data_IF_223425200509
#
_entry.id   IF_223425200509
#
_cell.length_a   1.000
_cell.length_b   1.000
_cell.length_c   1.000
_cell.angle_alpha   90.00
_cell.angle_beta   90.00
_cell.angle_gamma   90.00
#
_symmetry.space_group_name_H-M   'P 1'
#
loop_
_entity.id
_entity.type
_entity.pdbx_description
1 polymer ?
#
# COMPACT_ATOMS: atom_id res chain seq x y z
N UNK A 1 -2.97 -19.31 -47.33
CA UNK A 1 -1.92 -19.61 -46.20
C UNK A 1 -2.01 -18.20 -45.26
N UNK A 2 -2.62 -17.00 -46.29
CA UNK A 2 -3.18 -15.92 -45.37
C UNK A 2 -3.96 -15.14 -44.68
N UNK A 3 -5.19 -16.15 -45.21
CA UNK A 3 -6.58 -16.05 -44.32
C UNK A 3 -6.19 -16.91 -43.14
N UNK A 4 -5.50 -18.21 -42.98
CA UNK A 4 -5.96 -18.70 -42.19
C UNK A 4 -4.50 -17.94 -41.20
N UNK A 5 -3.71 -17.61 -41.10
CA UNK A 5 -3.00 -16.67 -40.30
C UNK A 5 -3.88 -15.62 -39.59
N UNK A 6 -4.73 -14.99 -40.43
CA UNK A 6 -5.53 -13.79 -40.01
C UNK A 6 -6.86 -14.43 -39.26
N UNK A 7 -7.16 -15.58 -39.51
CA UNK A 7 -8.32 -15.64 -38.60
C UNK A 7 -8.46 -16.41 -37.56
N UNK A 8 -6.91 -16.97 -37.47
CA UNK A 8 -6.59 -18.01 -35.74
C UNK A 8 -6.14 -16.25 -34.92
N UNK A 9 -5.09 -15.52 -35.77
CA UNK A 9 -4.84 -14.65 -35.09
C UNK A 9 -5.88 -13.42 -34.23
N UNK A 10 -7.23 -13.54 -34.98
CA UNK A 10 -8.17 -12.58 -34.52
C UNK A 10 -9.12 -13.29 -33.66
N UNK A 11 -9.06 -15.08 -33.90
CA UNK A 11 -9.83 -15.66 -32.83
C UNK A 11 -8.65 -15.69 -31.64
N UNK A 12 -7.73 -15.76 -31.59
CA UNK A 12 -6.91 -15.24 -30.05
C UNK A 12 -7.01 -14.58 -29.94
N UNK A 13 -7.19 -12.68 -30.76
CA UNK A 13 -7.25 -11.59 -29.81
C UNK A 13 -8.84 -11.18 -29.27
N UNK A 14 -9.54 -11.86 -29.93
CA UNK A 14 -11.14 -12.00 -29.53
C UNK A 14 -10.73 -12.81 -28.49
N UNK A 15 -10.67 -13.98 -28.33
CA UNK A 15 -10.86 -14.31 -26.96
C UNK A 15 -9.82 -13.79 -25.93
N UNK A 16 -8.48 -13.58 -26.15
CA UNK A 16 -7.49 -13.12 -25.26
C UNK A 16 -8.30 -11.43 -24.58
N UNK A 17 -9.35 -10.78 -25.89
CA UNK A 17 -10.02 -9.69 -25.08
C UNK A 17 -10.96 -9.62 -24.35
N UNK A 18 -11.97 -11.08 -24.38
CA UNK A 18 -13.10 -11.06 -23.68
C UNK A 18 -12.53 -11.60 -22.38
N UNK A 19 -11.20 -13.11 -22.08
CA UNK A 19 -10.70 -13.09 -20.98
C UNK A 19 -10.27 -12.23 -20.21
N UNK A 20 -9.57 -11.17 -21.04
CA UNK A 20 -8.93 -9.64 -20.43
C UNK A 20 -9.86 -8.83 -19.98
N UNK A 21 -11.02 -8.50 -20.52
CA UNK A 21 -12.45 -7.92 -19.75
C UNK A 21 -13.02 -8.59 -18.72
N UNK A 22 -13.05 -10.05 -18.45
CA UNK A 22 -13.40 -10.69 -17.59
C UNK A 22 -12.06 -10.35 -16.40
N UNK A 23 -11.06 -10.91 -16.22
CA UNK A 23 -10.08 -10.47 -15.50
C UNK A 23 -10.25 -9.18 -14.71
N UNK A 24 -10.04 -8.37 -15.54
CA UNK A 24 -9.75 -7.05 -14.61
C UNK A 24 -11.67 -6.54 -14.21
N UNK A 25 -12.75 -7.06 -14.35
CA UNK A 25 -13.91 -6.88 -13.74
C UNK A 25 -13.22 -7.49 -12.57
N UNK A 26 -12.90 -8.94 -12.63
CA UNK A 26 -13.32 -9.62 -11.17
C UNK A 26 -12.11 -9.37 -10.34
N UNK A 27 -10.83 -8.61 -11.16
CA UNK A 27 -9.40 -8.12 -9.98
C UNK A 27 -10.32 -7.08 -9.23
N UNK A 28 -10.79 -6.00 -9.87
CA UNK A 28 -11.10 -4.73 -9.60
C UNK A 28 -12.53 -4.78 -8.52
N UNK A 29 -12.99 -5.89 -8.69
CA UNK A 29 -13.85 -6.47 -7.31
C UNK A 29 -13.24 -6.94 -6.28
N UNK A 30 -12.62 -7.31 -6.38
CA UNK A 30 -11.64 -8.20 -5.44
C UNK A 30 -10.88 -6.89 -5.13
N UNK A 31 -10.39 -5.85 -5.61
CA UNK A 31 -9.72 -5.04 -4.82
C UNK A 31 -10.50 -3.93 -4.16
N UNK A 32 -11.48 -4.01 -4.68
CA UNK A 32 -12.25 -2.50 -4.15
C UNK A 32 -13.26 -3.47 -2.49
N UNK A 33 -13.55 -4.31 -2.98
CA UNK A 33 -13.87 -5.27 -1.96
C UNK A 33 -13.22 -5.11 -0.32
N UNK A 34 -11.99 -5.61 -0.89
CA UNK A 34 -10.38 -5.21 0.12
C UNK A 34 -10.40 -4.55 0.80
N UNK A 35 -10.32 -2.99 -0.34
CA UNK A 35 -10.30 -1.49 0.41
C UNK A 35 -11.11 -0.91 0.89
N UNK A 36 -12.41 -1.51 0.57
CA UNK A 36 -13.50 -1.02 1.80
C UNK A 36 -13.54 -1.50 2.82
N UNK A 37 -12.80 -2.92 3.15
CA UNK A 37 -13.02 -3.94 4.40
C UNK A 37 -11.33 -2.74 4.97
N UNK A 38 -10.89 -2.19 4.06
CA UNK A 38 -9.71 -1.41 4.63
C UNK A 38 -10.17 -0.35 5.74
N UNK A 39 -11.05 0.43 4.62
CA UNK A 39 -11.85 1.74 5.01
C UNK A 39 -12.54 1.32 6.29
N UNK A 40 -13.65 0.44 5.99
CA UNK A 40 -14.52 -0.05 7.29
C UNK A 40 -13.78 -0.12 8.67
N UNK A 41 -12.35 -0.72 8.67
CA UNK A 41 -11.51 -0.80 9.91
C UNK A 41 -10.97 0.37 9.99
N UNK A 42 -11.30 1.64 9.40
CA UNK A 42 -10.16 2.80 9.77
C UNK A 42 -9.36 2.59 9.61
N UNK A 43 -8.28 2.07 8.70
CA UNK A 43 -6.79 2.12 7.74
C UNK A 43 -6.75 2.91 7.23
N UNK A 44 -7.86 2.92 6.17
CA UNK A 44 -7.20 3.59 5.27
C UNK A 44 -8.86 5.17 5.22
N UNK A 45 -8.47 6.16 4.51
CA UNK A 45 -10.05 7.26 4.41
C UNK A 45 -10.58 6.58 3.32
N UNK A 46 -12.01 6.40 3.47
CA UNK A 46 -12.97 6.60 2.13
C UNK A 46 -12.66 7.40 0.81
N UNK A 47 -12.12 8.74 0.98
CA UNK A 47 -11.80 9.40 -0.02
C UNK A 47 -11.20 8.92 -0.83
N UNK A 48 -9.74 7.93 -0.51
CA UNK A 48 -9.01 7.22 -1.20
C UNK A 48 -8.85 6.16 -1.61
N UNK A 49 -9.80 5.63 -1.49
CA UNK A 49 -10.04 4.18 -1.73
C UNK A 49 -10.01 3.92 -3.39
N UNK A 50 -10.78 4.71 -4.02
CA UNK A 50 -10.84 4.83 -5.41
C UNK A 50 -9.43 5.10 -6.40
N UNK A 51 -8.52 6.09 -5.74
CA UNK A 51 -7.40 6.26 -6.21
C UNK A 51 -6.38 5.12 -6.09
N UNK A 52 -6.46 4.73 -4.91
CA UNK A 52 -5.61 3.32 -4.14
C UNK A 52 -6.23 2.00 -5.14
N UNK A 53 -7.43 1.91 -5.23
CA UNK A 53 -7.63 0.77 -7.09
C UNK A 53 -7.55 0.80 -8.20
N UNK A 54 -7.53 2.02 -8.45
CA UNK A 54 -7.05 2.13 -9.63
C UNK A 54 -4.90 2.00 -9.66
N UNK A 55 -4.99 2.86 -9.07
CA UNK A 55 -3.19 2.55 -8.59
C UNK A 55 -2.64 0.99 -8.91
N UNK A 56 -3.52 0.07 -7.95
CA UNK A 56 -3.68 -1.49 -7.85
C UNK A 56 -3.53 -2.29 -8.91
N UNK A 57 -4.82 -1.87 -9.25
CA UNK A 57 -5.39 -2.22 -11.28
C UNK A 57 -4.32 -2.20 -12.00
N UNK A 58 -3.55 -0.62 -12.17
CA UNK A 58 -2.41 -0.22 -13.11
C UNK A 58 -1.10 -1.45 -12.80
N UNK A 59 -1.01 -1.48 -11.71
CA UNK A 59 0.06 -2.08 -11.22
C UNK A 59 0.04 -4.09 -11.71
N UNK A 60 -1.26 -4.06 -11.37
CA UNK A 60 -1.57 -5.71 -11.84
C UNK A 60 -1.98 -5.79 -13.67
N UNK A 61 -1.79 -4.92 -14.16
CA UNK A 61 -2.03 -5.14 -16.02
C UNK A 61 -1.12 -5.95 -16.51
N UNK A 62 0.19 -5.96 -16.27
CA UNK A 62 1.50 -7.03 -17.15
C UNK A 62 0.27 -7.98 -16.32
N UNK A 63 0.37 -8.64 -15.34
CA UNK A 63 0.16 -10.04 -14.81
C UNK A 63 -1.54 -10.58 -16.10
N UNK A 64 -2.09 -9.72 -15.66
CA UNK A 64 -3.38 -10.05 -16.55
C UNK A 64 -3.32 -10.05 -17.67
N UNK A 65 -2.87 -9.03 -18.51
CA UNK A 65 -2.53 -9.47 -19.91
C UNK A 65 -1.85 -10.73 -20.17
N UNK A 66 -0.95 -11.09 -19.27
CA UNK A 66 -0.18 -12.81 -19.45
C UNK A 66 -1.37 -13.56 -19.88
N UNK A 67 -1.84 -13.33 -18.11
CA UNK A 67 -3.34 -14.77 -18.46
C UNK A 67 -4.06 -14.67 -18.90
N UNK A 68 -4.41 -13.64 -19.73
CA UNK A 68 -5.36 -13.39 -20.73
C UNK A 68 -5.13 -13.57 -21.98
N UNK A 69 -3.55 -13.83 -22.74
CA UNK A 69 -3.33 -14.40 -23.49
C UNK A 69 -2.88 -15.72 -23.39
N UNK A 70 -2.39 -16.06 -22.38
CA UNK A 70 -2.19 -17.89 -22.41
C UNK A 70 -3.87 -18.32 -22.45
N UNK A 71 -5.18 -18.00 -21.62
CA UNK A 71 -6.07 -18.15 -21.30
C UNK A 71 -6.42 -18.30 -23.10
N UNK A 72 -6.49 -16.78 -23.84
CA UNK A 72 -7.13 -16.98 -24.77
C UNK A 72 -6.48 -17.80 -26.22
N UNK A 73 -4.78 -18.02 -25.91
CA UNK A 73 -4.57 -19.10 -27.17
C UNK A 73 -5.11 -20.32 -26.32
N UNK A 74 -4.91 -21.02 -25.28
CA UNK A 74 -5.73 -22.40 -24.89
C UNK A 74 -7.19 -22.52 -25.62
N UNK A 75 -8.01 -21.71 -24.98
CA UNK A 75 -9.46 -21.37 -25.64
C UNK A 75 -9.24 -21.50 -27.56
N UNK A 76 -8.85 -21.03 -27.95
CA UNK A 76 -8.48 -20.80 -29.32
C UNK A 76 -8.35 -22.26 -29.70
N UNK A 77 -7.27 -22.86 -29.35
CA UNK A 77 -6.86 -24.60 -29.83
C UNK A 77 -7.29 -25.04 -29.34
N UNK A 78 -8.17 -25.13 -27.92
CA UNK A 78 -8.90 -26.17 -27.32
C UNK A 78 -10.12 -25.95 -28.49
N UNK A 79 -10.44 -24.61 -28.83
CA UNK A 79 -12.30 -24.93 -29.46
C UNK A 79 -11.53 -25.57 -30.43
N UNK A 80 -10.74 -25.37 -31.35
CA UNK A 80 -10.58 -25.74 -33.01
C UNK A 80 -10.27 -27.35 -33.01
N UNK A 81 -9.68 -27.93 -31.69
CA UNK A 81 -9.19 -29.52 -31.85
C UNK A 81 -11.27 -30.16 -31.83
N UNK A 82 -11.86 -29.09 -31.07
CA UNK A 82 -13.15 -29.94 -30.44
C UNK A 82 -14.16 -30.03 -31.96
N UNK A 83 -13.70 -28.70 -32.34
CA UNK A 83 -14.92 -28.30 -33.31
C UNK A 83 -14.09 -29.19 -34.94
N UNK A 84 -13.39 -29.98 -34.85
CA UNK A 84 -12.59 -30.99 -36.27
C UNK A 84 -12.15 -29.41 -37.27
N UNK A 85 -11.95 -28.41 -36.64
CA UNK A 85 -11.40 -28.04 -37.83
C UNK A 85 -9.78 -27.81 -37.92
N UNK A 86 -8.94 -28.52 -36.82
CA UNK A 86 -7.99 -28.98 -36.93
C UNK A 86 -7.67 -30.07 -38.16
N UNK A 87 -8.62 -31.15 -38.15
CA UNK A 87 -8.65 -31.91 -39.50
C UNK A 87 -8.13 -31.22 -40.99
N UNK A 88 -9.47 -29.99 -40.78
CA UNK A 88 -9.37 -29.51 -42.37
C UNK A 88 -7.96 -28.99 -42.55
N UNK A 89 -7.66 -28.13 -41.69
CA UNK A 89 -6.21 -26.93 -41.77
C UNK A 89 -5.13 -28.34 -42.09
N UNK A 90 -5.00 -29.51 -41.55
CA UNK A 90 -4.02 -30.54 -41.85
C UNK A 90 -4.42 -30.91 -42.90
N UNK A 91 -5.48 -31.52 -43.42
CA UNK A 91 -5.76 -31.93 -44.71
C UNK A 91 -5.39 -30.77 -46.08
N UNK A 92 -5.10 -29.96 -45.77
CA UNK A 92 -4.63 -28.75 -47.14
C UNK A 92 -3.04 -28.97 -46.57
N UNK A 93 -2.34 -29.78 -45.80
CA UNK A 93 -1.03 -29.57 -45.60
C UNK A 93 -0.50 -28.87 -44.81
N UNK A 94 -1.29 -28.12 -43.96
CA UNK A 94 -0.46 -27.25 -42.69
C UNK A 94 -0.28 -28.15 -41.41
N UNK A 95 1.07 -27.99 -40.88
CA UNK A 95 1.50 -28.46 -39.64
C UNK A 95 1.26 -28.01 -38.35
N UNK A 96 1.02 -28.46 -37.47
CA UNK A 96 1.44 -28.29 -35.80
C UNK A 96 2.17 -26.43 -35.73
N UNK A 97 3.20 -26.67 -36.14
CA UNK A 97 4.32 -25.34 -36.36
C UNK A 97 3.87 -24.37 -37.01
N UNK A 98 3.09 -24.37 -37.65
CA UNK A 98 2.26 -23.11 -38.39
C UNK A 98 1.32 -22.39 -37.32
N UNK A 99 1.13 -22.58 -36.94
CA UNK A 99 -0.16 -22.03 -35.79
C UNK A 99 0.85 -21.42 -34.93
N UNK A 100 2.68 -21.37 -34.46
CA UNK A 100 3.03 -20.73 -33.61
C UNK A 100 2.85 -19.04 -34.17
N UNK A 101 3.43 -19.62 -35.58
CA UNK A 101 3.19 -17.97 -36.54
C UNK A 101 1.94 -16.69 -35.82
N UNK A 102 0.82 -17.23 -35.78
CA UNK A 102 -0.15 -16.48 -36.24
C UNK A 102 -0.27 -16.04 -34.05
N UNK A 103 -0.01 -17.33 -33.47
CA UNK A 103 0.21 -16.77 -31.85
C UNK A 103 1.24 -16.12 -31.59
N UNK A 104 2.55 -15.78 -31.62
CA UNK A 104 3.44 -15.10 -31.73
C UNK A 104 3.61 -13.61 -31.79
N UNK A 105 2.81 -13.64 -33.31
CA UNK A 105 2.36 -12.37 -33.81
C UNK A 105 1.30 -11.59 -32.78
N UNK A 106 0.58 -12.13 -32.32
CA UNK A 106 -0.15 -11.72 -31.04
C UNK A 106 0.71 -11.36 -29.64
N UNK A 107 1.59 -12.73 -29.10
CA UNK A 107 1.97 -12.68 -27.80
C UNK A 107 3.05 -11.69 -27.78
N UNK A 108 4.03 -11.60 -29.04
CA UNK A 108 5.28 -10.77 -28.90
C UNK A 108 5.06 -9.39 -29.10
N UNK A 109 4.07 -8.62 -29.30
CA UNK A 109 4.07 -7.56 -28.90
C UNK A 109 3.09 -7.25 -27.35
N UNK A 110 2.26 -8.14 -27.06
CA UNK A 110 1.88 -8.09 -25.75
C UNK A 110 2.95 -8.27 -25.26
N UNK A 111 3.62 -9.14 -25.37
CA UNK A 111 4.85 -9.74 -23.95
C UNK A 111 5.78 -8.17 -23.68
N UNK A 112 6.09 -7.23 -24.82
CA UNK A 112 6.74 -6.31 -25.39
C UNK A 112 5.95 -5.42 -24.19
N UNK A 113 4.74 -5.00 -24.11
CA UNK A 113 3.80 -4.07 -23.80
C UNK A 113 3.84 -4.61 -22.24
N UNK A 114 3.99 -5.57 -21.89
CA UNK A 114 3.84 -6.14 -20.77
C UNK A 114 5.37 -5.59 -19.71
N UNK A 115 6.08 -5.96 -20.85
CA UNK A 115 7.55 -5.65 -20.03
C UNK A 115 7.94 -4.24 -19.84
N UNK A 116 7.52 -3.30 -20.85
CA UNK A 116 7.08 -2.26 -20.58
C UNK A 116 5.86 -1.26 -19.62
N UNK A 117 4.82 -2.20 -19.57
CA UNK A 117 4.05 -2.01 -17.98
C UNK A 117 5.05 -2.12 -16.92
N UNK A 118 5.61 -2.77 -16.87
CA UNK A 118 6.12 -3.75 -15.46
C UNK A 118 7.74 -2.53 -15.10
N UNK A 119 8.13 -1.92 -16.25
CA UNK A 119 9.09 -1.22 -16.02
C UNK A 119 9.27 0.17 -15.69
N UNK A 120 7.48 0.60 -16.13
CA UNK A 120 7.53 2.25 -16.21
C UNK A 120 6.27 2.07 -14.81
N UNK A 121 5.14 1.40 -15.39
CA UNK A 121 3.94 1.73 -15.11
C UNK A 121 3.64 1.77 -13.87
N UNK A 122 4.35 0.18 -13.47
CA UNK A 122 3.98 -0.52 -12.08
C UNK A 122 5.26 0.38 -10.65
N UNK A 123 6.43 0.59 -11.26
CA UNK A 123 6.72 1.32 -10.34
C UNK A 123 6.29 2.40 -9.98
N UNK A 124 5.65 3.09 -11.12
CA UNK A 124 5.09 4.68 -11.15
C UNK A 124 3.88 4.49 -10.03
N UNK A 125 3.11 3.54 -10.56
CA UNK A 125 1.46 3.42 -9.57
C UNK A 125 1.70 2.54 -7.97
N UNK A 126 3.41 1.69 -8.04
CA UNK A 126 3.05 1.51 -6.28
C UNK A 126 3.74 2.98 -5.50
N UNK A 127 4.62 3.65 -6.21
CA UNK A 127 5.19 5.32 -5.38
C UNK A 127 3.80 6.24 -5.33
N UNK A 128 2.35 5.70 -6.38
CA UNK A 128 1.69 6.88 -5.98
C UNK A 128 0.71 6.11 -5.13
N UNK A 129 0.27 5.19 -5.33
CA UNK A 129 0.18 4.20 -3.95
C UNK A 129 0.53 4.04 -1.92
N UNK A 130 1.59 4.76 -2.19
CA UNK A 130 2.76 5.37 -1.07
C UNK A 130 2.20 6.40 -0.59
N UNK A 131 2.46 7.30 -1.70
CA UNK A 131 2.20 8.28 -1.46
C UNK A 131 0.66 8.87 -0.80
N UNK A 132 -0.60 8.30 -1.76
CA UNK A 132 -1.38 8.27 -1.14
C UNK A 132 -1.89 7.92 0.06
N UNK A 133 -0.94 6.22 0.80
CA UNK A 133 -1.03 6.12 2.03
C UNK A 133 -0.56 7.18 2.86
N UNK A 134 0.82 7.99 2.57
CA UNK A 134 1.34 8.61 3.86
C UNK A 134 0.85 9.73 4.19
N UNK A 135 0.21 10.50 3.10
CA UNK A 135 -0.32 11.66 2.72
C UNK A 135 -1.91 11.39 3.87
N UNK A 136 -2.89 10.23 3.78
CA UNK A 136 -3.62 9.89 4.72
C UNK A 136 -2.81 9.82 5.96
N UNK A 137 -2.16 8.49 6.38
CA UNK A 137 -1.51 8.71 7.45
C UNK A 137 -1.02 9.80 7.77
N UNK A 138 -0.34 10.79 7.71
CA UNK A 138 -0.37 12.41 7.99
C UNK A 138 -1.34 13.43 8.22
N UNK A 139 -2.82 13.23 7.73
CA UNK A 139 -3.88 13.43 7.84
C UNK A 139 -4.62 12.70 8.86
N UNK A 140 -4.41 11.54 9.10
CA UNK A 140 -4.80 10.92 9.93
C UNK A 140 -4.38 10.95 11.62
N UNK A 141 -3.44 10.89 12.21
CA UNK A 141 -2.87 11.51 13.11
C UNK A 141 -3.51 12.48 13.39
N UNK A 142 -4.48 13.36 13.47
CA UNK A 142 -5.04 14.23 14.28
C UNK A 142 -6.75 13.89 13.78
N UNK A 143 -7.38 13.27 12.67
CA UNK A 143 -8.41 12.78 12.89
C UNK A 143 -8.09 12.14 13.59
N UNK A 144 -7.32 10.78 13.92
CA UNK A 144 -7.50 9.87 14.35
C UNK A 144 -8.12 10.13 16.52
N UNK A 145 -7.86 11.38 16.75
CA UNK A 145 -8.40 12.25 17.82
C UNK A 145 -10.04 12.13 17.98
N UNK A 146 -10.99 11.20 18.16
CA UNK A 146 -12.37 11.34 17.83
C UNK A 146 -12.57 12.17 19.14
N UNK A 147 -13.20 12.73 19.55
CA UNK A 147 -14.24 13.36 20.22
C UNK A 147 -14.66 12.44 21.46
N UNK A 148 -14.13 12.46 22.84
CA UNK A 148 -14.29 11.17 23.54
C UNK A 148 -14.01 10.04 23.59
N UNK A 149 -12.96 9.53 22.92
CA UNK A 149 -12.13 8.61 23.12
C UNK A 149 -10.54 8.85 23.62
N UNK A 150 -9.75 7.53 23.94
CA UNK A 150 -8.80 8.18 24.46
C UNK A 150 -7.78 7.18 23.24
N UNK A 151 -6.88 8.14 22.75
CA UNK A 151 -5.97 7.37 21.54
C UNK A 151 -4.16 7.58 22.19
N UNK A 152 -4.00 6.26 21.72
CA UNK A 152 -2.93 5.97 22.14
C UNK A 152 -1.56 6.19 20.72
N UNK A 153 -0.62 6.60 21.42
CA UNK A 153 0.35 6.88 20.13
C UNK A 153 1.79 6.46 20.58
N UNK A 154 2.82 5.99 20.00
CA UNK A 154 4.24 5.57 20.48
C UNK A 154 4.26 4.90 21.51
N UNK A 155 3.68 3.51 21.32
CA UNK A 155 3.33 2.30 21.80
C UNK A 155 2.88 2.34 23.21
N UNK A 156 2.39 3.64 23.16
CA UNK A 156 1.38 3.64 24.99
C UNK A 156 2.47 4.92 25.96
N UNK A 157 3.33 5.48 25.07
CA UNK A 157 4.09 6.65 25.58
C UNK A 157 3.50 7.79 25.56
N UNK A 158 2.31 7.95 25.03
CA UNK A 158 1.72 9.18 25.04
C UNK A 158 0.15 8.87 24.76
N UNK A 159 -0.54 9.10 25.23
CA UNK A 159 -2.15 9.22 25.06
C UNK A 159 -2.55 10.32 25.28
N UNK A 160 -3.78 10.62 24.36
CA UNK A 160 -4.43 11.65 24.21
C UNK A 160 -6.00 11.44 24.48
N UNK A 161 -6.39 12.74 24.79
CA UNK A 161 -7.95 12.42 24.99
C UNK A 161 -8.27 13.67 24.68
N UNK A 162 -9.84 14.00 23.99
CA UNK A 162 -10.10 15.38 23.27
C UNK A 162 -11.56 15.37 23.58
N UNK A 163 -12.42 16.32 24.39
CA UNK A 163 -13.46 16.28 24.86
C UNK A 163 -14.30 16.51 23.52
N UNK A 164 -14.11 17.67 22.56
CA UNK A 164 -14.56 18.05 21.60
C UNK A 164 -13.65 18.17 20.27
N UNK A 165 -14.06 18.05 19.38
CA UNK A 165 -13.61 18.36 17.98
C UNK A 165 -14.40 18.83 17.19
N UNK A 166 -13.57 20.15 16.60
CA UNK A 166 -13.75 21.20 15.47
C UNK A 166 -14.69 20.20 14.39
N UNK A 167 -15.91 20.60 13.42
CA UNK A 167 -15.58 19.73 12.24
C UNK A 167 -14.69 19.80 11.29
N UNK A 168 -13.73 20.63 11.07
CA UNK A 168 -12.89 20.75 10.24
C UNK A 168 -11.79 19.88 11.03
N UNK A 169 -11.83 19.25 12.44
CA UNK A 169 -10.67 18.87 13.24
C UNK A 169 -9.15 20.00 13.21
N UNK A 170 -9.44 21.15 13.14
CA UNK A 170 -8.60 21.86 13.45
C UNK A 170 -8.36 22.30 14.57
N UNK A 171 -9.31 22.16 15.21
CA UNK A 171 -8.94 22.48 16.66
C UNK A 171 -9.61 21.90 17.68
N UNK A 172 -9.42 21.19 18.86
CA UNK A 172 -9.66 20.12 19.53
C UNK A 172 -9.65 21.22 21.07
N UNK A 173 -10.89 20.63 21.60
CA UNK A 173 -11.58 21.44 23.23
C UNK A 173 -10.85 20.37 24.10
N UNK A 174 -11.11 21.02 25.51
CA UNK A 174 -10.52 20.20 26.35
C UNK A 174 -9.60 18.75 26.42
N UNK A 175 -8.30 19.23 26.03
CA UNK A 175 -7.81 17.93 25.25
C UNK A 175 -6.59 17.76 27.27
N UNK A 176 -6.67 16.10 26.95
CA UNK A 176 -5.89 16.17 28.46
C UNK A 176 -4.64 14.82 27.49
N UNK A 177 -3.52 15.48 28.28
CA UNK A 177 -2.64 14.42 27.10
C UNK A 177 -1.70 13.88 28.64
N UNK A 178 -1.33 12.78 28.81
CA UNK A 178 -0.39 12.22 29.29
C UNK A 178 0.81 11.54 28.49
N UNK A 179 2.10 11.92 28.97
CA UNK A 179 3.05 11.57 28.17
C UNK A 179 4.23 11.12 29.54
N UNK A 180 4.93 9.40 29.07
CA UNK A 180 5.78 9.13 29.16
C UNK A 180 7.28 9.36 29.34
N UNK A 181 8.06 10.36 29.83
CA UNK A 181 9.30 9.99 29.10
C UNK A 181 10.49 9.24 30.35
N UNK A 182 11.63 8.82 30.24
CA UNK A 182 12.25 7.78 31.01
C UNK A 182 12.24 8.58 32.37
N UNK A 183 12.61 9.52 32.43
CA UNK A 183 12.83 10.52 33.53
C UNK A 183 11.36 11.54 34.73
N UNK A 184 10.56 11.54 33.12
CA UNK A 184 9.46 12.54 33.82
C UNK A 184 7.83 11.92 33.51
N UNK A 185 6.68 11.60 33.96
CA UNK A 185 5.71 11.19 33.83
C UNK A 185 5.07 12.30 34.00
N UNK A 186 4.64 13.42 32.49
CA UNK A 186 3.68 14.34 32.47
C UNK A 186 2.57 14.60 32.22
N UNK A 187 1.63 15.04 32.72
CA UNK A 187 0.46 15.51 32.56
C UNK A 187 -0.14 16.74 32.07
N UNK A 188 -0.69 17.05 30.52
CA UNK A 188 -0.96 17.78 30.56
C UNK A 188 -2.51 18.51 30.26
N UNK A 189 -2.88 19.37 30.52
CA UNK A 189 -4.47 19.82 30.23
C UNK A 189 -4.14 20.96 29.31
N UNK A 190 -5.20 21.41 28.57
CA UNK A 190 -5.68 22.55 28.09
C UNK A 190 -6.99 22.68 27.57
N UNK A 191 -7.55 23.66 27.15
CA UNK A 191 -8.56 24.17 27.11
C UNK A 191 -8.90 23.99 25.49
N UNK A 192 -7.86 24.57 24.74
CA UNK A 192 -8.32 24.27 23.40
C UNK A 192 -6.49 23.77 22.54
N UNK A 193 -6.83 23.28 21.88
CA UNK A 193 -5.43 22.62 21.10
C UNK A 193 -5.53 22.84 19.18
N UNK A 194 -4.95 23.51 19.12
CA UNK A 194 -4.29 23.49 17.35
C UNK A 194 -3.49 23.13 16.56
N UNK A 195 -3.44 22.43 15.65
CA UNK A 195 -2.09 22.03 14.99
C UNK A 195 -1.82 23.57 13.96
N UNK A 196 -0.66 23.76 14.14
CA UNK A 196 0.38 24.51 13.65
C UNK A 196 1.29 23.37 12.80
N UNK A 197 1.40 24.31 11.22
CA UNK A 197 3.10 23.56 10.41
C UNK A 197 3.84 24.54 9.98
N UNK A 198 4.80 24.12 10.52
CA UNK A 198 5.82 25.15 10.59
C UNK A 198 6.21 25.43 9.08
N UNK A 199 6.96 26.27 8.88
CA UNK A 199 7.97 26.13 7.41
C UNK A 199 8.63 24.88 6.84
N UNK A 200 9.64 24.68 7.92
CA UNK A 200 10.35 22.91 7.71
C UNK A 200 9.52 22.26 7.43
N UNK A 201 8.15 22.17 7.74
CA UNK A 201 7.26 20.94 7.54
C UNK A 201 6.70 20.21 9.02
N UNK A 202 7.88 20.52 10.02
CA UNK A 202 7.33 20.11 11.32
C UNK A 202 6.12 20.22 11.74
N UNK A 203 5.50 19.53 12.51
CA UNK A 203 3.91 19.34 13.15
C UNK A 203 4.22 20.01 14.45
N UNK A 204 3.23 20.95 14.77
CA UNK A 204 3.37 20.86 16.52
C UNK A 204 1.50 21.11 16.54
N UNK A 205 1.63 20.56 17.77
CA UNK A 205 0.21 20.73 18.61
C UNK A 205 0.41 21.87 19.87
N UNK A 206 0.02 22.98 19.59
CA UNK A 206 -0.12 24.25 19.95
C UNK A 206 -1.21 24.06 21.05
N UNK A 207 -1.29 24.00 22.40
CA UNK A 207 -2.02 24.02 23.33
C UNK A 207 -2.07 25.22 23.88
N UNK A 208 -3.44 25.43 24.04
CA UNK A 208 -3.63 27.16 24.42
C UNK A 208 -4.06 27.00 26.01
N UNK A 209 -4.00 27.76 26.87
CA UNK A 209 -4.28 27.79 28.64
C UNK A 209 -4.48 26.76 29.15
N UNK A 210 -3.52 26.28 29.55
CA UNK A 210 -3.55 24.93 30.29
C UNK A 210 -2.46 24.43 31.32
N UNK A 211 -2.13 23.75 32.24
CA UNK A 211 -1.54 23.18 32.92
C UNK A 211 -0.61 22.01 32.57
N UNK A 212 0.43 21.86 32.95
CA UNK A 212 0.95 20.78 32.86
C UNK A 212 1.78 20.31 34.37
N UNK A 213 1.54 19.25 34.59
CA UNK A 213 2.04 18.59 35.85
C UNK A 213 3.17 17.34 35.47
N UNK A 214 4.19 17.67 36.26
CA UNK A 214 5.53 17.20 35.80
C UNK A 214 6.01 15.85 37.17
N UNK A 215 5.75 14.68 37.42
CA UNK A 215 6.05 13.69 38.23
C UNK A 215 7.34 12.82 37.78
N UNK A 216 8.48 12.73 38.67
CA UNK A 216 9.31 12.28 38.87
C UNK A 216 9.34 11.01 39.49
N UNK A 217 9.35 9.87 38.35
CA UNK A 217 8.83 8.10 39.24
C UNK A 217 10.32 7.83 40.47
N UNK A 218 9.63 7.41 41.37
CA UNK A 218 10.63 7.19 42.54
C UNK A 218 11.05 8.52 43.27
N UNK A 219 10.48 9.80 43.03
CA UNK A 219 10.77 10.61 44.38
C UNK A 219 9.04 11.59 44.46
N UNK A 220 9.79 12.29 45.40
CA UNK A 220 8.27 13.15 45.85
C UNK A 220 8.57 14.42 45.38
N UNK A 221 8.87 14.53 43.71
CA UNK A 221 9.51 15.68 43.06
C UNK A 221 8.04 15.48 42.20
N UNK A 222 7.21 17.04 42.57
CA UNK A 222 6.28 17.75 41.71
C UNK A 222 6.28 18.86 41.11
N UNK A 223 6.56 18.76 40.02
CA UNK A 223 5.98 20.63 39.56
C UNK A 223 4.61 21.00 38.54
N UNK A 224 4.32 21.77 39.38
CA UNK A 224 3.15 22.39 38.54
C UNK A 224 3.53 23.48 37.36
N UNK A 225 3.06 23.72 36.39
CA UNK A 225 3.09 24.63 35.20
C UNK A 225 2.00 25.74 34.67
N UNK A 226 1.64 26.63 34.79
CA UNK A 226 1.22 27.11 34.35
C UNK A 226 1.11 27.83 32.75
N UNK A 227 0.52 27.70 31.53
CA UNK A 227 1.20 28.59 30.30
C UNK A 227 -0.13 28.66 29.67
N UNK A 228 0.14 29.51 28.89
CA UNK A 228 -0.65 30.68 28.13
C UNK A 228 -0.80 30.27 26.47
N UNK A 229 0.61 29.23 26.07
CA UNK A 229 0.60 28.90 25.21
C UNK A 229 1.87 27.83 25.28
N UNK A 230 1.49 26.52 24.97
CA UNK A 230 2.50 25.51 25.12
C UNK A 230 2.53 24.80 23.53
N UNK A 231 3.59 24.49 22.32
CA UNK A 231 3.71 23.85 21.69
C UNK A 231 4.64 22.35 21.59
N UNK A 232 4.00 21.43 21.29
CA UNK A 232 4.18 19.81 21.84
C UNK A 232 4.75 19.44 19.88
N UNK A 233 5.87 19.33 19.72
CA UNK A 233 6.27 18.82 18.21
C UNK A 233 5.50 16.93 18.07
N UNK A 234 4.59 17.07 17.52
CA UNK A 234 4.09 16.00 17.23
C UNK A 234 4.85 14.89 16.25
N UNK A 235 5.48 15.43 15.25
CA UNK A 235 6.59 14.47 14.39
C UNK A 235 7.03 15.87 13.27
N UNK A 236 8.47 15.19 13.48
CA UNK A 236 9.49 15.86 12.84
C UNK A 236 9.49 15.01 11.26
N UNK A 237 10.32 15.69 10.51
CA UNK A 237 10.44 15.54 8.96
C UNK A 237 11.74 14.80 9.04
N UNK A 238 12.31 14.83 10.04
CA UNK A 238 13.39 14.15 9.96
C UNK A 238 14.00 12.69 10.63
N UNK A 239 12.33 12.27 11.78
CA UNK A 239 11.91 11.46 12.66
C UNK A 239 11.82 10.39 11.72
N UNK A 240 10.76 10.66 10.48
CA UNK A 240 9.28 10.20 9.55
C UNK A 240 10.91 9.73 8.81
N UNK A 241 11.87 10.64 8.18
CA UNK A 241 12.44 9.97 7.20
C UNK A 241 13.40 9.10 7.99
N UNK A 242 13.80 8.85 9.14
CA UNK A 242 14.57 7.87 9.64
C UNK A 242 14.42 7.07 10.09
N UNK A 243 12.82 6.92 10.30
CA UNK A 243 11.99 5.83 10.56
C UNK A 243 11.85 4.93 9.60
N UNK A 244 11.59 5.28 8.22
CA UNK A 244 11.57 4.77 6.88
C UNK A 244 12.78 3.88 6.16
N UNK A 245 14.03 5.10 6.78
CA UNK A 245 15.26 4.70 6.35
C UNK A 245 15.76 3.30 7.06
N UNK A 246 14.92 3.18 8.61
CA UNK A 246 15.06 1.91 9.11
C UNK A 246 14.12 0.53 8.51
N UNK A 247 12.96 0.85 8.33
CA UNK A 247 12.15 0.24 7.86
C UNK A 247 12.88 -0.23 6.28
N UNK A 248 13.14 0.55 5.22
CA UNK A 248 13.45 -0.05 3.96
C UNK A 248 14.99 -0.97 5.15
N UNK A 249 15.70 -0.54 5.58
CA UNK A 249 16.92 -1.25 6.01
C UNK A 249 16.62 -2.53 6.27
N UNK A 250 15.07 -2.83 7.20
CA UNK A 250 14.56 -3.78 7.74
C UNK A 250 13.99 -4.89 6.77
N UNK A 251 13.61 -4.01 5.69
CA UNK A 251 13.18 -4.95 4.48
C UNK A 251 13.98 -5.45 3.59
N UNK A 252 15.49 -4.38 3.40
CA UNK A 252 16.55 -5.16 2.52
C UNK A 252 17.13 -6.05 3.09
N UNK A 253 17.82 -6.36 4.42
CA UNK A 253 17.77 -7.43 5.28
C UNK A 253 17.03 -8.38 5.14
N UNK A 254 15.39 -8.40 5.24
CA UNK A 254 14.72 -9.44 5.11
C UNK A 254 14.94 -9.67 4.02
N UNK A 255 15.10 -8.85 2.81
CA UNK A 255 15.14 -9.73 1.23
C UNK A 255 16.48 -9.98 0.60
N UNK A 256 17.44 -9.33 1.53
CA UNK A 256 18.79 -9.64 0.92
C UNK A 256 19.31 -10.94 1.82
N UNK A 257 19.37 -12.24 2.12
CA UNK A 257 19.65 -13.27 2.12
C UNK A 257 20.24 -13.46 0.68
N UNK A 258 21.78 -12.75 0.48
CA UNK A 258 22.41 -13.84 -0.73
C UNK A 258 22.53 -14.97 -0.56
N UNK A 259 22.36 -15.49 -1.75
CA UNK A 259 21.94 -17.17 -2.26
C UNK A 259 23.46 -18.23 -1.48
N UNK A 260 24.39 -17.74 -1.57
CA UNK A 260 25.83 -17.64 -1.35
C UNK A 260 25.70 -17.90 0.15
N UNK A 261 25.11 -17.05 1.08
CA UNK A 261 25.12 -17.87 2.36
C UNK A 261 24.08 -18.37 2.72
N UNK A 262 23.38 -19.28 2.09
CA UNK A 262 22.72 -20.52 2.00
C UNK A 262 23.48 -21.77 1.71
N UNK A 263 24.28 -21.04 0.97
CA UNK A 263 25.20 -22.38 0.71
C UNK A 263 26.89 -22.68 1.52
N UNK A 264 27.11 -21.87 2.25
CA UNK A 264 28.27 -21.73 3.33
C UNK A 264 28.17 -21.61 4.92
N UNK A 265 26.90 -22.00 5.06
CA UNK A 265 26.13 -22.33 6.55
C UNK A 265 25.85 -24.10 6.31
N UNK A 266 26.43 -24.79 6.88
CA UNK A 266 26.66 -26.29 7.63
C UNK A 266 26.15 -26.10 8.95
N UNK A 267 24.99 -25.93 9.20
CA UNK A 267 24.40 -26.73 10.77
C UNK A 267 25.48 -26.80 11.30
N UNK A 268 25.85 -25.89 12.81
CA UNK A 268 26.58 -26.12 13.53
C UNK A 268 26.33 -27.55 14.38
N UNK A 269 26.76 -29.11 13.96
CA UNK A 269 26.60 -29.98 14.67
C UNK A 269 26.79 -29.96 16.14
N UNK A 270 25.28 -30.20 16.32
CA UNK A 270 24.81 -30.27 18.08
C UNK A 270 26.04 -31.38 18.76
N UNK A 271 27.06 -30.80 19.30
CA UNK A 271 27.98 -31.47 20.31
C UNK A 271 27.70 -31.71 21.30
N UNK A 272 26.69 -32.80 21.39
CA UNK A 272 26.26 -33.52 22.96
C UNK A 272 27.51 -33.50 23.60
N UNK A 273 27.35 -32.89 25.05
CA UNK A 273 27.66 -33.71 26.44
C UNK A 273 26.58 -33.09 27.03
#
# INVERSE_FOLDING_TARGET
MFLFKRSVTSEVANHSGVVFSTLIVIWLSIVLVRLLGEAAAGKIGPDIVIGLATFTTIAALPTILAFAIFIGVLTTVTRNYRESEMVVWFSSGLSLLDWINPILRLAVPVAIASTLLTMFATPWANRQMEDYRAKYEMRSDLSKITAGQFMEVEEGQRVFFAEEASEDQTTLGNLFLRALDPNWHSIVTAKSAVTEIEANGDRFLVLEKGQRYDLKPGTSEFRVSDFERFGMRLESKDSAQSAEQRRLELLKSRKARPTELLIIDPEPEAKGQ
#
